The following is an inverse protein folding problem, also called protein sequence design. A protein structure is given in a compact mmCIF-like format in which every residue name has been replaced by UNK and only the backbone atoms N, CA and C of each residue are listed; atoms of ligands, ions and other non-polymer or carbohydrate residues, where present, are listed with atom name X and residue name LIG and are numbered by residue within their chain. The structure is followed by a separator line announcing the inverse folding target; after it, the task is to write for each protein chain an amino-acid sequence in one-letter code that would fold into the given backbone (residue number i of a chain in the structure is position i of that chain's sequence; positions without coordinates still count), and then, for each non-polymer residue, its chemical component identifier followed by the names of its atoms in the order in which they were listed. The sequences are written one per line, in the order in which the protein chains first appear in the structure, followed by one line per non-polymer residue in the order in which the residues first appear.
data_IF_900806281533
#
_entry.id   IF_900806281533
#
_cell.length_a   1.000
_cell.length_b   1.000
_cell.length_c   1.000
_cell.angle_alpha   90.00
_cell.angle_beta   90.00
_cell.angle_gamma   90.00
#
_symmetry.space_group_name_H-M   'P 1'
#
loop_
_entity.id
_entity.type
_entity.pdbx_description
1 polymer ?
#
# COMPACT_ATOMS: atom_id res chain seq x y z
N UNK A 1 -68.81 -35.77 48.02
CA UNK A 1 -67.41 -34.02 48.30
C UNK A 1 -66.29 -34.42 48.82
N UNK A 2 -65.32 -34.42 48.05
CA UNK A 2 -64.06 -34.52 48.72
C UNK A 2 -62.82 -33.73 48.35
N UNK A 3 -62.42 -32.64 48.46
CA UNK A 3 -61.46 -31.56 48.43
C UNK A 3 -60.43 -32.00 48.72
N UNK A 4 -59.91 -32.84 47.10
CA UNK A 4 -58.62 -33.25 46.97
C UNK A 4 -58.04 -32.48 46.08
N UNK A 5 -58.44 -31.88 45.03
CA UNK A 5 -58.12 -31.44 44.00
C UNK A 5 -57.17 -30.10 44.15
N UNK A 6 -57.39 -29.17 45.01
CA UNK A 6 -57.06 -28.18 44.92
C UNK A 6 -55.20 -28.37 45.56
N UNK A 7 -55.10 -29.21 46.00
CA UNK A 7 -53.65 -29.19 46.74
C UNK A 7 -52.62 -29.89 45.62
N UNK A 8 -52.90 -30.68 44.33
CA UNK A 8 -52.01 -30.60 43.64
C UNK A 8 -51.50 -30.01 42.77
N UNK A 9 -52.58 -29.11 42.58
CA UNK A 9 -52.46 -28.32 41.57
C UNK A 9 -51.27 -26.89 41.99
N UNK A 10 -51.55 -26.79 43.28
CA UNK A 10 -51.04 -25.43 44.05
C UNK A 10 -49.11 -26.38 43.85
N UNK A 11 -49.04 -27.50 44.01
CA UNK A 11 -47.96 -27.99 44.33
C UNK A 11 -47.15 -28.13 43.11
N UNK A 12 -47.61 -28.21 41.66
CA UNK A 12 -47.69 -28.57 40.77
C UNK A 12 -46.81 -26.90 40.01
N UNK A 13 -47.64 -25.69 40.10
CA UNK A 13 -47.47 -24.51 40.23
C UNK A 13 -46.38 -23.94 40.91
N UNK A 14 -45.75 -24.48 42.24
CA UNK A 14 -44.57 -24.07 42.81
C UNK A 14 -43.50 -24.61 41.61
N UNK A 15 -43.67 -26.11 42.04
CA UNK A 15 -42.40 -26.34 41.08
C UNK A 15 -41.89 -26.37 39.87
N UNK A 16 -43.10 -25.91 39.33
CA UNK A 16 -42.68 -24.97 37.97
C UNK A 16 -42.32 -23.88 37.93
N UNK A 17 -42.24 -23.08 38.97
CA UNK A 17 -41.64 -21.61 38.90
C UNK A 17 -40.81 -21.80 39.90
N UNK A 18 -40.34 -22.70 40.48
CA UNK A 18 -39.05 -23.36 40.84
C UNK A 18 -37.92 -23.27 39.92
N UNK A 19 -38.46 -24.45 38.79
CA UNK A 19 -37.78 -24.53 38.02
C UNK A 19 -37.48 -23.60 36.78
N UNK A 20 -38.05 -22.82 36.51
CA UNK A 20 -38.08 -21.69 35.81
C UNK A 20 -36.84 -20.53 36.63
N UNK A 21 -36.67 -20.14 37.76
CA UNK A 21 -36.18 -19.53 38.36
C UNK A 21 -34.27 -20.35 38.19
N UNK A 22 -34.35 -21.39 38.49
CA UNK A 22 -33.13 -22.38 38.15
C UNK A 22 -32.44 -21.85 37.08
N UNK A 23 -33.09 -22.02 35.48
CA UNK A 23 -32.98 -22.01 34.30
C UNK A 23 -32.00 -20.66 33.92
N UNK A 24 -32.32 -19.28 35.19
CA UNK A 24 -32.13 -18.10 34.80
C UNK A 24 -31.31 -17.80 35.75
N UNK A 25 -30.62 -18.28 36.66
CA UNK A 25 -29.35 -18.02 37.37
C UNK A 25 -28.20 -19.04 36.96
N UNK A 26 -28.23 -19.08 35.67
CA UNK A 26 -26.80 -20.24 35.32
C UNK A 26 -25.88 -19.62 34.69
N UNK A 27 -25.84 -18.55 34.63
CA UNK A 27 -24.97 -17.58 33.60
C UNK A 27 -23.19 -18.02 34.66
N UNK A 28 -22.54 -18.67 34.85
CA UNK A 28 -21.36 -19.05 35.61
C UNK A 28 -20.44 -18.37 34.47
N UNK A 29 -19.13 -17.70 35.03
CA UNK A 29 -18.35 -17.32 34.47
C UNK A 29 -18.03 -18.06 33.01
N UNK A 30 -17.95 -18.12 31.34
CA UNK A 30 -17.52 -18.60 30.44
C UNK A 30 -16.28 -18.70 30.72
N UNK A 31 -15.16 -19.85 31.11
CA UNK A 31 -13.98 -19.65 31.01
C UNK A 31 -13.50 -19.03 29.68
N UNK A 32 -12.94 -18.49 29.55
CA UNK A 32 -12.49 -17.85 28.02
C UNK A 32 -11.19 -18.66 28.04
N UNK A 33 -11.40 -19.70 27.47
CA UNK A 33 -10.06 -20.27 27.09
C UNK A 33 -9.18 -19.70 25.74
N UNK A 34 -8.78 -18.69 25.99
CA UNK A 34 -7.92 -18.31 25.05
C UNK A 34 -6.61 -19.02 24.88
N UNK A 35 -5.79 -19.92 23.88
CA UNK A 35 -4.69 -20.56 23.76
C UNK A 35 -3.33 -19.84 23.25
N UNK A 36 -3.30 -18.39 23.77
CA UNK A 36 -2.09 -17.99 23.43
C UNK A 36 -0.86 -18.67 23.07
N UNK A 37 -0.37 -19.15 21.95
CA UNK A 37 1.07 -19.74 21.70
C UNK A 37 2.17 -18.72 22.29
N UNK A 38 2.97 -19.59 23.53
CA UNK A 38 4.55 -18.65 23.81
C UNK A 38 4.75 -17.66 23.24
N UNK A 39 4.62 -16.39 23.87
CA UNK A 39 4.94 -15.27 22.93
C UNK A 39 6.56 -15.22 23.35
N UNK A 40 7.61 -14.74 23.04
CA UNK A 40 8.75 -14.42 23.60
C UNK A 40 8.78 -12.87 24.66
N UNK A 41 9.08 -13.10 25.97
CA UNK A 41 8.77 -11.44 26.70
C UNK A 41 8.83 -10.35 26.39
N UNK A 42 8.07 -9.61 25.90
CA UNK A 42 8.10 -8.14 25.52
C UNK A 42 8.61 -7.11 26.73
N UNK A 43 9.86 -6.84 26.73
CA UNK A 43 10.23 -5.95 27.76
C UNK A 43 9.31 -4.60 27.92
N UNK A 44 9.64 -4.45 29.31
CA UNK A 44 8.71 -3.11 30.10
C UNK A 44 8.97 -1.95 29.01
N UNK A 45 7.64 -1.24 29.08
CA UNK A 45 7.25 0.32 28.45
C UNK A 45 6.03 0.26 28.41
N UNK A 46 5.08 -0.46 28.37
CA UNK A 46 3.40 0.07 27.78
C UNK A 46 2.84 -1.10 28.73
N UNK A 47 2.00 -0.87 29.74
CA UNK A 47 1.05 -2.15 30.35
C UNK A 47 -0.26 -2.31 29.17
N UNK A 48 -0.07 -3.31 28.38
CA UNK A 48 -1.01 -3.27 27.56
C UNK A 48 -1.91 -4.35 28.60
N UNK A 49 -3.43 -3.70 28.35
CA UNK A 49 -4.50 -4.70 29.23
C UNK A 49 -4.70 -6.25 28.77
N UNK A 50 -3.95 -6.06 27.30
CA UNK A 50 -4.17 -8.14 27.25
C UNK A 50 -3.14 -8.85 26.63
N UNK A 51 -3.19 -9.72 26.54
CA UNK A 51 -2.30 -10.61 26.32
C UNK A 51 -1.37 -10.46 25.32
N UNK A 52 -2.35 -10.24 24.33
CA UNK A 52 -1.73 -9.82 22.57
C UNK A 52 -0.58 -9.00 22.51
N UNK A 53 -0.03 -8.05 23.58
CA UNK A 53 0.83 -7.47 23.85
C UNK A 53 0.94 -5.92 23.03
N UNK A 54 2.09 -5.23 22.64
CA UNK A 54 2.14 -3.49 22.21
C UNK A 54 3.08 -3.92 20.57
N UNK A 55 2.53 -3.10 20.08
CA UNK A 55 3.22 -2.93 18.75
C UNK A 55 3.59 -1.16 18.47
N UNK A 56 4.44 -1.00 17.46
CA UNK A 56 4.51 0.58 17.10
C UNK A 56 4.30 0.42 15.93
N UNK A 57 3.77 1.84 15.14
CA UNK A 57 3.93 2.23 13.87
C UNK A 57 4.99 2.30 13.67
N UNK A 58 5.48 2.02 12.14
CA UNK A 58 6.91 2.34 11.34
C UNK A 58 7.11 3.86 11.23
N UNK A 59 8.84 3.93 11.50
CA UNK A 59 9.37 5.39 11.31
C UNK A 59 10.22 4.91 10.34
N UNK A 60 10.45 5.69 9.13
CA UNK A 60 11.66 5.84 8.24
C UNK A 60 12.23 6.87 8.85
N UNK A 61 13.33 6.45 8.87
CA UNK A 61 14.89 7.35 8.99
C UNK A 61 15.60 7.72 7.47
N UNK A 62 16.27 8.50 7.07
CA UNK A 62 17.31 8.65 5.93
C UNK A 62 18.57 8.41 6.56
N UNK A 63 18.96 7.04 6.05
CA UNK A 63 20.18 7.26 6.35
C UNK A 63 21.19 7.98 5.32
N UNK A 64 22.36 8.59 5.51
CA UNK A 64 23.74 9.35 4.72
C UNK A 64 25.02 8.91 4.90
N UNK A 65 25.54 8.79 3.96
CA UNK A 65 26.91 8.24 4.33
C UNK A 65 27.85 8.88 3.66
N UNK A 66 28.90 9.83 3.85
CA UNK A 66 29.33 10.57 3.24
C UNK A 66 31.06 9.92 3.60
N UNK A 67 31.74 9.76 2.19
CA UNK A 67 32.92 9.37 1.96
C UNK A 67 33.32 10.36 1.36
N UNK A 68 34.65 10.41 1.71
CA UNK A 68 36.04 10.98 1.09
C UNK A 68 36.91 10.50 1.00
N UNK A 69 37.25 11.04 -0.72
CA UNK A 69 38.17 10.34 -1.28
C UNK A 69 39.49 10.99 -1.35
N UNK A 70 40.42 9.88 -0.85
CA UNK A 70 41.50 10.79 -0.20
C UNK A 70 42.98 11.24 -1.22
N UNK A 71 42.40 10.15 -2.21
CA UNK A 71 43.70 10.47 -3.29
C UNK A 71 43.60 11.23 -4.24
N UNK A 72 42.18 12.23 -4.53
CA UNK A 72 41.69 12.93 -5.19
C UNK A 72 42.33 14.46 -4.72
N UNK A 73 42.75 15.13 -6.12
CA UNK A 73 43.37 16.32 -5.65
C UNK A 73 42.29 17.66 -7.01
N UNK A 74 41.44 18.33 -6.51
CA UNK A 74 41.17 18.93 -5.08
C UNK A 74 40.47 17.49 -3.97
N UNK A 75 40.30 17.59 -2.58
CA UNK A 75 39.46 15.88 -1.82
C UNK A 75 38.14 16.62 -2.16
N UNK A 76 37.06 15.73 -2.76
CA UNK A 76 35.69 15.77 -3.48
C UNK A 76 35.30 14.80 -2.11
N UNK A 77 34.31 15.47 -1.61
CA UNK A 77 33.10 14.56 -0.74
C UNK A 77 31.87 14.14 -1.60
N UNK A 78 31.68 12.38 -1.38
CA UNK A 78 30.62 11.71 -2.32
C UNK A 78 29.46 11.48 -1.50
N UNK A 79 28.15 11.59 -1.39
CA UNK A 79 27.30 11.18 -0.81
C UNK A 79 27.06 9.91 -1.79
N UNK A 80 27.40 8.34 -0.98
CA UNK A 80 27.85 7.55 -1.94
C UNK A 80 26.41 6.60 -2.55
N UNK A 81 25.30 6.47 -0.87
CA UNK A 81 24.32 5.65 -0.96
C UNK A 81 23.67 6.32 0.25
N UNK A 82 22.32 7.09 -0.10
CA UNK A 82 21.32 7.34 0.94
C UNK A 82 20.00 6.01 0.91
N UNK A 83 19.91 5.60 2.06
CA UNK A 83 19.21 4.42 2.46
C UNK A 83 17.85 5.19 3.02
N UNK A 84 16.75 4.36 2.99
CA UNK A 84 15.82 4.37 4.08
C UNK A 84 16.13 3.62 5.09
N UNK A 85 16.57 3.62 6.40
CA UNK A 85 16.03 3.01 7.47
C UNK A 85 14.61 2.82 8.39
N UNK A 86 13.68 2.07 8.61
CA UNK A 86 13.09 1.22 9.13
C UNK A 86 12.92 0.88 10.72
N UNK A 87 12.29 1.98 11.31
CA UNK A 87 11.97 1.22 13.13
C UNK A 87 11.10 1.95 13.39
N UNK A 88 10.94 1.18 14.69
CA UNK A 88 9.31 1.03 15.33
C UNK A 88 9.70 2.71 15.80
N UNK A 89 8.62 3.31 15.86
CA UNK A 89 8.76 4.64 16.13
C UNK A 89 7.92 4.45 18.13
N UNK A 90 8.80 5.09 18.92
CA UNK A 90 8.34 4.73 20.38
C UNK A 90 7.37 5.80 20.80
N UNK A 91 7.26 6.89 19.70
CA UNK A 91 6.26 8.02 20.16
C UNK A 91 5.20 7.30 19.45
N UNK A 92 4.89 6.39 19.15
CA UNK A 92 3.60 5.61 18.80
C UNK A 92 3.33 4.07 18.80
N UNK A 93 3.15 4.22 20.46
CA UNK A 93 2.88 2.47 20.23
C UNK A 93 1.97 2.63 20.85
N UNK A 94 1.06 1.33 20.05
CA UNK A 94 -0.58 0.77 20.50
C UNK A 94 -0.38 -0.85 21.53
N UNK A 95 -1.52 -0.88 21.78
CA UNK A 95 -1.47 -1.75 22.78
C UNK A 95 -2.53 -2.53 21.29
N UNK A 96 -2.31 -4.17 21.00
CA UNK A 96 -3.37 -5.05 20.37
C UNK A 96 -4.45 -5.55 21.02
N UNK A 97 -5.44 -4.83 21.14
CA UNK A 97 -6.74 -4.65 22.01
C UNK A 97 -7.57 -6.01 20.71
N UNK A 98 -7.57 -7.19 21.52
CA UNK A 98 -8.54 -7.87 20.62
C UNK A 98 -9.49 -8.27 21.55
N UNK A 99 -11.13 -8.70 21.37
CA UNK A 99 -12.27 -8.57 22.04
C UNK A 99 -12.45 -10.26 21.73
N UNK A 100 -11.36 -11.21 22.54
CA UNK A 100 -12.00 -12.35 22.26
C UNK A 100 -13.44 -12.67 22.56
N UNK A 101 -14.34 -13.88 22.22
CA UNK A 101 -15.26 -13.67 22.14
C UNK A 101 -15.32 -15.11 23.11
N UNK A 102 -15.90 -15.53 24.26
CA UNK A 102 -16.39 -16.55 25.27
C UNK A 102 -16.76 -17.71 25.03
N UNK A 103 -17.71 -17.12 23.63
CA UNK A 103 -18.61 -18.33 22.95
C UNK A 103 -17.62 -18.77 21.68
N UNK A 104 -16.52 -18.38 21.14
CA UNK A 104 -15.61 -18.53 20.12
C UNK A 104 -14.25 -19.59 20.38
N UNK A 105 -13.91 -19.92 20.03
CA UNK A 105 -12.01 -20.72 20.42
C UNK A 105 -11.37 -19.32 19.53
N UNK A 106 -11.11 -18.33 19.60
CA UNK A 106 -10.58 -17.41 19.05
C UNK A 106 -8.85 -17.90 18.52
N UNK A 107 -8.03 -18.20 17.76
CA UNK A 107 -6.90 -18.38 17.75
C UNK A 107 -6.18 -16.99 16.86
N UNK A 108 -5.14 -16.24 17.66
CA UNK A 108 -4.47 -15.22 17.32
C UNK A 108 -2.87 -15.51 17.26
N UNK A 109 -2.20 -15.32 16.22
CA UNK A 109 -0.81 -15.81 16.05
C UNK A 109 -0.56 -14.35 15.53
N UNK A 110 0.10 -13.48 16.65
CA UNK A 110 1.10 -12.39 15.88
C UNK A 110 2.68 -12.40 15.86
N UNK A 111 2.95 -11.95 14.63
CA UNK A 111 4.67 -11.91 14.35
C UNK A 111 4.41 -11.19 14.82
N UNK A 112 5.60 -10.67 15.01
CA UNK A 112 6.32 -9.34 15.48
C UNK A 112 8.13 -9.51 14.63
N UNK A 113 8.66 -8.31 14.36
CA UNK A 113 9.99 -8.40 14.08
C UNK A 113 10.95 -9.10 14.78
N UNK A 114 11.67 -9.96 14.77
CA UNK A 114 12.77 -10.74 15.87
C UNK A 114 14.16 -9.97 15.27
N UNK A 115 14.23 -9.14 14.87
CA UNK A 115 16.42 -9.06 14.36
C UNK A 115 17.03 -8.54 15.76
N UNK A 116 17.22 -9.74 16.37
CA UNK A 116 18.51 -10.03 17.23
C UNK A 116 19.62 -9.47 16.85
N UNK A 117 19.71 -8.61 16.03
CA UNK A 117 21.04 -7.73 16.06
C UNK A 117 21.00 -6.39 16.55
N UNK A 118 21.55 -6.38 17.60
CA UNK A 118 21.77 -4.81 18.25
C UNK A 118 20.87 -3.50 18.64
N UNK A 119 20.04 -3.72 17.56
CA UNK A 119 19.01 -2.62 17.47
C UNK A 119 17.08 -3.48 17.84
N UNK A 120 17.37 -3.18 19.23
CA UNK A 120 15.86 -4.23 19.91
C UNK A 120 14.84 -2.98 19.68
N UNK A 121 14.88 -2.03 18.94
CA UNK A 121 13.65 -1.11 18.54
C UNK A 121 12.92 -1.80 17.67
N UNK A 122 13.35 -2.73 16.69
CA UNK A 122 12.73 -3.60 15.30
C UNK A 122 11.19 -4.36 16.50
N UNK A 123 12.06 -4.97 17.11
CA UNK A 123 10.76 -5.80 18.14
C UNK A 123 9.44 -5.77 18.26
N UNK A 124 9.11 -3.98 18.22
CA UNK A 124 7.90 -3.88 18.15
C UNK A 124 6.94 -3.52 17.01
N UNK A 125 7.77 -3.74 15.77
CA UNK A 125 7.06 -3.72 14.39
C UNK A 125 6.61 -5.46 14.29
N UNK A 126 5.16 -4.73 13.78
CA UNK A 126 4.52 -6.20 13.24
C UNK A 126 4.83 -6.90 12.08
N UNK A 127 4.57 -8.25 11.96
CA UNK A 127 5.04 -8.88 10.73
C UNK A 127 3.88 -9.61 9.93
N UNK A 128 3.11 -10.16 10.70
CA UNK A 128 2.14 -10.83 10.63
C UNK A 128 0.61 -10.84 11.57
N UNK A 129 -0.23 -10.42 11.18
CA UNK A 129 -1.49 -11.17 12.33
C UNK A 129 -2.46 -12.31 11.40
N UNK A 130 -2.33 -13.19 12.25
CA UNK A 130 -3.34 -14.37 11.62
C UNK A 130 -4.57 -14.56 13.20
N UNK A 131 -5.71 -14.45 12.54
CA UNK A 131 -6.63 -14.92 13.24
C UNK A 131 -7.23 -15.74 12.73
N UNK A 132 -7.81 -16.91 13.54
CA UNK A 132 -8.80 -18.17 13.47
C UNK A 132 -10.35 -18.49 13.92
N UNK A 133 -11.32 -17.95 13.53
CA UNK A 133 -12.48 -18.01 14.37
C UNK A 133 -13.16 -19.04 13.59
N UNK A 134 -13.07 -20.36 14.73
CA UNK A 134 -13.64 -21.54 14.96
C UNK A 134 -14.88 -21.79 15.84
N UNK A 135 -16.20 -21.54 14.91
CA UNK A 135 -17.57 -21.60 16.07
C UNK A 135 -17.52 -23.12 16.51
N UNK A 136 -16.91 -23.41 17.67
CA UNK A 136 -16.88 -24.77 18.36
C UNK A 136 -18.38 -24.80 19.55
N UNK A 137 -19.19 -24.29 19.14
CA UNK A 137 -20.55 -24.25 19.95
C UNK A 137 -20.74 -26.03 20.08
N UNK A 138 -20.17 -26.97 19.42
CA UNK A 138 -20.58 -28.32 19.39
C UNK A 138 -19.68 -29.23 19.56
N UNK A 139 -17.92 -28.47 19.93
CA UNK A 139 -16.90 -29.11 20.04
C UNK A 139 -16.07 -29.07 21.17
N UNK A 140 -16.38 -27.95 21.97
CA UNK A 140 -15.99 -27.79 23.10
C UNK A 140 -15.83 -28.56 24.41
N UNK A 141 -16.95 -29.74 23.95
CA UNK A 141 -17.12 -30.60 24.76
C UNK A 141 -15.90 -32.00 24.80
N UNK A 142 -15.35 -32.43 24.28
CA UNK A 142 -14.28 -32.99 23.69
C UNK A 142 -12.91 -32.61 23.24
N UNK A 143 -12.57 -32.11 23.54
CA UNK A 143 -10.83 -31.83 22.91
C UNK A 143 -10.02 -31.18 24.42
N UNK A 144 -9.43 -31.19 26.00
CA UNK A 144 -8.70 -30.67 25.97
C UNK A 144 -7.12 -32.01 26.59
N UNK A 145 -6.48 -32.28 25.39
CA UNK A 145 -5.01 -32.56 26.18
C UNK A 145 -4.20 -32.52 24.66
N UNK A 146 -2.90 -32.02 25.09
CA UNK A 146 -1.98 -32.00 24.86
C UNK A 146 -1.43 -31.07 23.62
N UNK A 147 -0.75 -29.81 24.11
CA UNK A 147 0.34 -29.42 23.34
C UNK A 147 2.06 -28.98 24.13
N UNK A 148 3.01 -29.94 23.83
CA UNK A 148 3.95 -29.52 24.46
C UNK A 148 5.24 -29.54 23.16
N UNK A 149 6.25 -28.82 23.25
CA UNK A 149 7.93 -28.52 22.49
C UNK A 149 7.79 -28.57 21.50
N UNK A 150 8.70 -27.42 21.57
CA UNK A 150 9.94 -27.48 20.77
C UNK A 150 10.64 -25.84 20.67
N UNK A 151 11.89 -25.46 21.48
CA UNK A 151 12.41 -24.73 21.60
C UNK A 151 13.79 -24.97 20.82
N UNK A 152 14.47 -23.96 20.32
CA UNK A 152 16.25 -23.90 19.68
C UNK A 152 16.59 -24.06 18.61
N UNK A 153 17.92 -23.44 18.03
CA UNK A 153 18.99 -22.46 18.24
C UNK A 153 19.20 -21.59 17.02
N UNK A 154 19.72 -20.61 17.57
CA UNK A 154 20.41 -19.88 16.38
C UNK A 154 21.95 -19.97 16.17
N UNK A 155 23.27 -20.19 15.35
CA UNK A 155 24.03 -20.13 15.01
C UNK A 155 24.55 -18.33 15.07
N UNK A 156 25.35 -17.99 15.22
CA UNK A 156 26.75 -16.73 15.26
C UNK A 156 27.29 -16.69 14.08
N UNK A 157 27.61 -16.14 13.06
CA UNK A 157 28.56 -15.84 12.12
C UNK A 157 29.13 -14.93 12.29
N UNK A 158 30.94 -14.48 12.62
CA UNK A 158 31.60 -13.92 12.87
C UNK A 158 32.51 -13.23 11.23
N UNK A 159 32.07 -12.45 10.47
CA UNK A 159 32.34 -11.95 9.62
C UNK A 159 33.64 -10.58 9.59
N UNK A 160 34.64 -11.17 9.32
CA UNK A 160 35.95 -10.18 9.19
C UNK A 160 36.04 -9.82 7.89
N UNK A 161 35.89 -8.70 7.51
CA UNK A 161 36.31 -8.29 5.80
C UNK A 161 37.91 -7.81 5.47
N UNK A 162 38.62 -8.66 4.35
CA UNK A 162 39.74 -7.63 4.56
C UNK A 162 40.27 -6.21 3.64
N UNK A 163 40.29 -5.12 3.76
CA UNK A 163 40.61 -4.32 3.10
C UNK A 163 41.48 -4.20 1.98
N UNK A 164 40.96 -3.96 0.86
CA UNK A 164 42.08 -4.30 -0.18
C UNK A 164 42.45 -2.36 -0.71
N UNK A 165 43.59 -1.91 -0.52
CA UNK A 165 44.14 -0.59 -0.59
C UNK A 165 44.32 -0.52 -1.78
N UNK A 166 43.77 0.15 -2.48
CA UNK A 166 43.58 0.62 -3.97
C UNK A 166 43.03 1.80 -3.88
N UNK A 167 41.35 1.98 -3.28
CA UNK A 167 40.76 3.72 -3.10
C UNK A 167 40.20 3.19 -1.52
N UNK A 168 41.23 3.78 -1.09
CA UNK A 168 39.98 4.43 0.49
C UNK A 168 39.45 5.35 0.85
N UNK A 169 38.19 5.09 0.14
CA UNK A 169 37.10 5.81 0.56
C UNK A 169 36.59 5.76 2.18
N UNK A 170 37.14 6.95 2.56
CA UNK A 170 36.75 6.99 4.33
C UNK A 170 35.43 7.42 4.47
N UNK A 171 35.30 6.80 4.90
CA UNK A 171 33.45 7.52 6.10
C UNK A 171 34.14 8.33 6.72
N UNK A 172 33.61 9.42 6.49
CA UNK A 172 33.70 10.85 6.90
C UNK A 172 32.64 10.97 8.35
N UNK A 173 31.40 10.76 7.48
CA UNK A 173 30.05 10.58 8.23
C UNK A 173 29.07 10.07 8.67
N UNK A 174 28.31 9.62 9.20
CA UNK A 174 27.47 8.27 9.14
C UNK A 174 25.80 9.28 9.38
N UNK A 175 24.88 9.60 8.99
CA UNK A 175 23.43 10.24 9.79
C UNK A 175 22.53 9.71 9.38
N UNK A 176 21.85 9.11 10.78
CA UNK A 176 20.78 8.56 10.81
C UNK A 176 19.83 9.94 11.22
N UNK A 177 18.38 10.25 10.46
CA UNK A 177 17.93 11.01 10.85
C UNK A 177 16.31 11.16 10.39
N UNK A 178 15.20 11.94 10.99
CA UNK A 178 14.01 12.01 10.29
C UNK A 178 13.84 13.16 9.07
N UNK A 179 13.97 12.87 8.33
CA UNK A 179 13.59 14.76 7.15
C UNK A 179 12.47 15.37 7.88
N UNK A 180 11.29 14.32 8.31
CA UNK A 180 9.97 15.19 8.69
C UNK A 180 9.70 16.29 9.63
N UNK A 181 11.22 15.80 10.79
CA UNK A 181 11.30 16.30 12.05
C UNK A 181 12.54 18.05 11.64
N UNK A 182 11.87 18.68 11.90
CA UNK A 182 12.38 20.33 11.81
C UNK A 182 13.66 20.47 12.28
N UNK A 183 13.88 20.31 13.77
CA UNK A 183 15.22 20.34 14.23
C UNK A 183 15.60 19.35 14.11
N UNK A 184 15.85 17.89 13.44
CA UNK A 184 16.64 16.83 13.48
C UNK A 184 17.52 17.00 11.93
N UNK A 185 16.40 17.63 11.61
CA UNK A 185 17.11 17.67 9.84
C UNK A 185 17.82 18.86 9.64
N UNK A 186 17.29 19.36 10.41
CA UNK A 186 18.24 21.26 10.68
C UNK A 186 19.66 20.93 11.45
N UNK A 187 19.94 20.24 12.33
CA UNK A 187 20.71 20.30 12.78
C UNK A 187 21.98 18.69 11.38
N UNK A 188 21.11 17.96 10.93
CA UNK A 188 21.86 17.30 9.90
C UNK A 188 22.41 18.01 9.18
N UNK A 189 21.96 18.68 8.21
CA UNK A 189 22.19 19.64 7.29
C UNK A 189 23.25 20.59 7.77
N UNK A 190 23.45 21.23 8.97
CA UNK A 190 24.37 22.03 9.57
C UNK A 190 25.83 21.45 10.22
N UNK A 191 25.82 20.21 9.88
CA UNK A 191 26.91 19.11 10.12
C UNK A 191 27.37 19.05 8.48
N UNK A 192 26.02 18.69 7.75
CA UNK A 192 26.23 18.02 5.96
C UNK A 192 27.11 19.18 5.36
N UNK A 193 26.62 20.74 6.09
CA UNK A 193 27.23 22.08 5.35
C UNK A 193 29.02 22.25 4.93
N UNK A 194 29.14 21.11 6.33
CA UNK A 194 30.81 21.32 6.35
C UNK A 194 31.64 20.67 5.57
N UNK A 195 30.82 19.16 5.07
CA UNK A 195 31.09 18.40 4.10
C UNK A 195 30.63 18.52 2.61
N UNK A 196 30.15 20.13 2.36
CA UNK A 196 29.66 20.00 0.98
C UNK A 196 28.39 19.88 0.80
N UNK A 197 27.20 19.29 1.21
CA UNK A 197 26.13 18.61 0.98
C UNK A 197 24.79 19.26 1.75
N UNK A 198 24.02 19.41 1.20
CA UNK A 198 22.97 19.75 2.19
C UNK A 198 21.32 18.96 1.01
N UNK A 199 20.57 18.70 2.05
CA UNK A 199 19.34 17.60 2.12
C UNK A 199 17.92 17.87 2.19
N UNK A 200 17.15 17.70 1.35
CA UNK A 200 15.71 18.24 1.32
C UNK A 200 14.42 17.34 0.59
N UNK A 201 12.98 17.52 1.15
CA UNK A 201 12.18 16.69 0.49
C UNK A 201 11.54 17.51 -0.21
N UNK A 202 11.34 17.56 -1.49
CA UNK A 202 10.91 18.18 -2.44
C UNK A 202 9.29 18.42 -2.02
N UNK A 203 9.11 20.04 -1.86
CA UNK A 203 7.35 20.28 -1.22
C UNK A 203 6.26 20.43 -2.61
N UNK A 204 7.49 20.56 -3.81
CA UNK A 204 6.52 21.16 -4.87
C UNK A 204 5.45 20.61 -5.15
N UNK A 205 5.41 18.97 -5.70
CA UNK A 205 4.56 18.24 -5.73
C UNK A 205 4.13 17.16 -4.84
N UNK A 206 4.30 17.76 -3.61
CA UNK A 206 4.10 16.53 -2.36
C UNK A 206 3.64 17.01 -1.26
N UNK A 207 1.95 17.03 -1.35
CA UNK A 207 1.51 17.63 0.00
C UNK A 207 1.89 16.93 1.60
N UNK A 208 2.35 15.63 1.53
CA UNK A 208 2.79 15.46 2.82
C UNK A 208 4.26 15.90 3.19
N UNK A 209 4.94 16.54 2.63
CA UNK A 209 5.76 17.13 2.06
C UNK A 209 5.99 18.47 3.58
N UNK A 210 6.42 19.24 4.47
CA UNK A 210 5.71 20.29 5.05
C UNK A 210 6.90 21.91 4.37
N UNK A 211 5.98 22.72 4.17
CA UNK A 211 6.73 23.64 3.34
C UNK A 211 7.88 24.51 4.04
N UNK A 212 8.32 24.21 5.03
CA UNK A 212 9.89 24.67 5.19
C UNK A 212 10.83 24.09 4.55
N UNK A 213 10.75 22.73 4.09
CA UNK A 213 12.00 22.23 3.19
C UNK A 213 12.53 22.65 2.65
N UNK A 214 11.47 23.82 1.46
CA UNK A 214 12.30 24.59 0.67
C UNK A 214 13.03 25.85 1.33
N UNK A 215 13.20 25.75 2.36
CA UNK A 215 14.03 26.73 3.38
C UNK A 215 15.60 25.79 3.39
N UNK A 216 15.38 24.96 3.93
CA UNK A 216 16.70 24.05 3.82
C UNK A 216 18.26 24.30 3.74
N UNK A 217 18.06 24.57 2.19
CA UNK A 217 19.66 24.58 1.38
C UNK A 217 19.20 25.72 0.18
N UNK A 218 18.95 27.15 1.45
CA UNK A 218 18.40 28.44 0.30
C UNK A 218 20.06 28.91 -0.19
N UNK A 219 19.64 28.11 -1.57
CA UNK A 219 19.95 29.01 -2.97
C UNK A 219 19.50 29.57 -4.33
N UNK A 220 19.35 30.38 -4.64
CA UNK A 220 18.73 30.88 -5.73
C UNK A 220 18.88 30.00 -6.53
N UNK A 221 19.48 29.32 -6.62
CA UNK A 221 19.46 28.24 -8.01
C UNK A 221 18.04 27.13 -7.91
N UNK A 222 17.67 27.14 -6.79
CA UNK A 222 16.57 25.79 -6.66
C UNK A 222 15.43 26.68 -6.30
N UNK A 223 14.58 27.42 -6.90
CA UNK A 223 12.91 27.94 -6.69
C UNK A 223 12.19 27.11 -7.04
N UNK A 224 11.14 26.26 -5.80
CA UNK A 224 10.23 25.11 -5.99
C UNK A 224 9.56 26.65 -6.89
N UNK A 225 8.50 25.35 -7.50
CA UNK A 225 7.39 25.72 -8.33
C UNK A 225 6.42 26.75 -7.41
N UNK A 226 6.26 28.20 -7.36
CA UNK A 226 5.63 29.25 -6.52
C UNK A 226 3.75 28.56 -6.56
N UNK A 227 3.14 27.82 -7.98
CA UNK A 227 2.30 26.94 -7.97
C UNK A 227 1.99 25.87 -6.88
N UNK A 228 0.87 26.61 -6.46
CA UNK A 228 0.55 25.34 -5.31
C UNK A 228 0.42 24.12 -6.00
N UNK A 229 1.07 22.87 -5.88
CA UNK A 229 0.58 21.57 -6.30
C UNK A 229 -1.24 21.50 -6.35
N UNK A 230 -1.59 20.67 -7.46
CA UNK A 230 -3.00 20.99 -8.42
C UNK A 230 -3.95 19.69 -7.36
N UNK A 231 -3.64 19.75 -6.24
CA UNK A 231 -3.79 18.77 -5.17
C UNK A 231 -5.14 19.35 -4.42
N UNK A 232 -6.03 19.71 -4.92
CA UNK A 232 -7.22 20.18 -4.43
C UNK A 232 -7.82 19.00 -3.56
N UNK A 233 -8.08 19.12 -1.53
CA UNK A 233 -8.41 18.25 -0.73
C UNK A 233 -7.47 17.95 0.01
N UNK A 234 -6.43 17.64 -0.28
CA UNK A 234 -5.39 16.77 0.89
C UNK A 234 -4.74 17.57 1.90
N UNK A 235 -5.28 18.65 1.39
CA UNK A 235 -5.28 19.55 2.93
C UNK A 235 -6.57 19.34 4.38
N UNK A 236 -7.27 18.13 3.79
CA UNK A 236 -8.16 17.69 5.10
C UNK A 236 -7.78 16.15 5.53
N UNK A 237 -7.13 15.89 5.37
CA UNK A 237 -6.40 14.63 5.83
C UNK A 237 -4.68 14.88 6.59
N UNK A 238 -5.63 15.56 7.82
CA UNK A 238 -4.19 16.09 8.69
C UNK A 238 -3.60 14.45 9.46
N UNK A 239 -2.36 14.03 9.01
CA UNK A 239 -1.72 13.23 10.19
C UNK A 239 -1.96 12.94 11.29
N UNK A 240 -3.13 13.93 11.68
CA UNK A 240 -3.10 13.68 13.05
C UNK A 240 -4.15 12.58 13.41
N UNK A 241 -3.44 11.76 14.39
CA UNK A 241 -3.18 10.61 15.02
C UNK A 241 -4.74 10.50 15.42
N UNK A 242 -5.10 9.24 15.31
CA UNK A 242 -6.17 9.07 16.81
C UNK A 242 -5.64 9.10 18.42
N UNK A 243 -6.49 9.84 19.19
CA UNK A 243 -5.91 9.54 20.32
C UNK A 243 -6.07 7.81 21.04
N UNK A 244 -4.42 8.18 22.03
CA UNK A 244 -4.34 6.84 22.51
C UNK A 244 -5.41 5.81 23.11
N UNK A 245 -5.99 6.38 23.47
CA UNK A 245 -7.54 6.12 24.86
C UNK A 245 -8.46 5.88 24.31
N UNK A 246 -8.60 5.65 22.83
CA UNK A 246 -10.05 4.83 22.53
C UNK A 246 -9.78 3.73 22.29
N UNK A 247 -10.49 2.77 22.43
CA UNK A 247 -10.32 1.41 21.99
C UNK A 247 -10.84 0.70 20.41
N UNK A 248 -9.56 1.16 19.78
CA UNK A 248 -9.56 1.38 18.82
C UNK A 248 -9.91 -0.58 18.56
N UNK A 249 -11.08 -0.95 17.91
CA UNK A 249 -10.99 -2.31 16.98
C UNK A 249 -10.34 -2.35 16.28
N UNK A 250 -9.05 -2.76 15.97
CA UNK A 250 -8.27 -3.32 14.90
C UNK A 250 -6.51 -2.79 14.99
N UNK A 251 -5.60 -2.64 13.93
CA UNK A 251 -4.60 -2.43 13.85
C UNK A 251 -4.38 -1.12 12.91
N UNK A 252 -3.80 -0.41 13.70
CA UNK A 252 -3.22 1.26 13.14
C UNK A 252 -2.38 0.44 12.41
N UNK A 253 -2.30 1.30 11.01
CA UNK A 253 -0.82 1.03 9.81
C UNK A 253 -0.99 2.77 9.17
N UNK A 254 0.13 2.56 8.73
CA UNK A 254 0.93 3.37 7.94
C UNK A 254 1.48 3.03 6.55
N UNK A 255 0.71 3.21 5.41
CA UNK A 255 1.15 2.82 3.82
C UNK A 255 2.28 3.91 3.74
N UNK A 256 3.65 3.30 2.60
CA UNK A 256 4.69 3.75 2.19
C UNK A 256 4.28 4.87 1.20
N UNK A 257 4.31 6.60 1.42
CA UNK A 257 4.52 7.21 0.79
C UNK A 257 5.83 7.52 -0.21
N UNK A 258 6.11 7.71 -1.51
CA UNK A 258 6.92 8.18 -2.12
C UNK A 258 7.05 9.67 -2.54
N UNK A 259 8.34 9.95 -1.47
CA UNK A 259 8.92 11.43 -1.81
C UNK A 259 10.10 11.54 -2.36
N UNK A 260 9.94 13.16 -2.88
CA UNK A 260 11.40 13.28 -3.91
C UNK A 260 12.13 13.88 -2.86
N UNK A 261 13.57 13.53 -2.63
CA UNK A 261 14.90 13.71 -2.06
C UNK A 261 15.78 14.39 -2.67
N UNK A 262 15.91 15.73 -2.22
CA UNK A 262 17.18 16.46 -3.52
C UNK A 262 18.11 16.49 -2.50
N UNK A 263 19.67 16.37 -2.94
CA UNK A 263 20.23 16.53 -2.63
C UNK A 263 21.29 17.46 -2.98
N UNK A 264 21.87 18.73 -2.83
CA UNK A 264 22.56 19.41 -3.06
C UNK A 264 23.72 19.45 -2.76
N UNK A 265 24.84 20.20 -3.88
CA UNK A 265 25.89 19.93 -3.20
C UNK A 265 26.84 21.42 -3.95
N UNK A 266 27.47 21.78 -3.00
CA UNK A 266 28.50 23.34 -2.94
C UNK A 266 29.91 22.66 -3.58
N UNK A 267 30.83 23.35 -4.27
CA UNK A 267 32.06 23.37 -5.06
C UNK A 267 32.47 24.73 -3.72
N UNK A 268 33.19 24.11 -3.34
CA UNK A 268 34.47 25.46 -2.27
C UNK A 268 34.95 25.94 -3.51
N UNK A 269 35.90 25.78 -4.45
CA UNK A 269 36.45 26.33 -5.33
C UNK A 269 36.15 26.63 -6.13
N UNK A 270 35.50 28.19 -6.40
CA UNK A 270 35.72 29.23 -5.35
C UNK A 270 35.14 29.68 -4.43
N UNK A 271 35.80 29.90 -3.02
CA UNK A 271 34.74 29.77 -1.87
C UNK A 271 33.52 30.75 -2.13
N UNK A 272 32.52 30.35 -2.01
CA UNK A 272 30.89 31.07 -2.55
C UNK A 272 29.75 30.52 -3.24
N UNK A 273 30.60 29.30 -3.66
CA UNK A 273 29.95 28.87 -4.78
C UNK A 273 28.22 28.60 -4.27
N UNK A 274 26.71 28.97 -5.09
CA UNK A 274 25.33 28.56 -4.51
C UNK A 274 25.52 26.98 -4.94
N UNK A 275 24.55 26.76 -3.74
CA UNK A 275 24.31 25.43 -3.70
C UNK A 275 23.89 25.05 -5.70
N UNK A 276 24.31 23.95 -5.64
CA UNK A 276 24.07 23.14 -7.15
C UNK A 276 22.95 21.73 -6.71
N UNK A 277 22.11 21.37 -7.58
CA UNK A 277 22.11 20.25 -7.17
C UNK A 277 22.37 19.04 -8.04
N UNK A 278 22.28 18.51 -6.91
CA UNK A 278 23.75 17.31 -7.20
C UNK A 278 23.34 15.70 -7.81
N UNK A 279 21.89 15.59 -7.06
CA UNK A 279 21.17 14.36 -7.17
C UNK A 279 19.44 14.54 -7.10
N UNK A 280 18.60 13.91 -7.44
CA UNK A 280 17.21 13.76 -7.15
C UNK A 280 16.77 12.35 -7.01
N UNK A 281 16.22 11.58 -5.64
CA UNK A 281 16.11 10.36 -5.49
C UNK A 281 15.01 10.28 -5.18
N UNK A 282 14.01 9.16 -5.72
CA UNK A 282 12.95 8.47 -4.90
C UNK A 282 12.95 8.00 -3.94
N UNK A 283 12.66 8.22 -2.34
CA UNK A 283 12.48 7.72 -1.00
C UNK A 283 11.11 7.47 -0.78
N UNK A 284 11.20 6.16 0.12
CA UNK A 284 9.74 5.42 0.38
C UNK A 284 9.74 5.67 1.94
N UNK A 285 9.26 6.77 2.22
CA UNK A 285 8.64 6.15 3.70
C UNK A 285 7.11 6.43 4.46
N UNK A 286 6.97 6.25 5.35
CA UNK A 286 5.57 6.24 6.62
C UNK A 286 5.25 7.27 7.49
N UNK A 287 6.69 8.23 7.58
CA UNK A 287 6.65 9.14 8.81
C UNK A 287 5.48 10.13 8.18
N UNK A 288 5.23 10.92 6.81
CA UNK A 288 4.20 11.56 6.75
C UNK A 288 2.89 11.13 6.35
N UNK A 289 2.64 9.81 6.42
CA UNK A 289 1.39 9.08 5.60
C UNK A 289 0.40 9.07 6.68
N UNK A 290 -0.90 10.01 6.93
CA UNK A 290 -2.02 9.25 7.96
C UNK A 290 -1.93 7.83 8.63
N UNK A 291 -1.92 7.94 9.67
CA UNK A 291 -2.12 6.24 9.93
C UNK A 291 -3.85 5.57 9.56
N UNK A 292 -4.28 4.92 9.12
CA UNK A 292 -5.76 3.97 8.80
C UNK A 292 -5.94 3.14 9.65
N UNK A 293 -7.01 2.79 10.45
CA UNK A 293 -7.69 1.70 11.07
C UNK A 293 -7.98 0.79 10.17
N UNK A 294 -7.13 -0.88 10.03
CA UNK A 294 -7.73 -1.90 9.68
C UNK A 294 -8.13 -2.48 11.05
N UNK A 295 -9.78 -2.20 11.02
CA UNK A 295 -10.95 -3.31 11.99
C UNK A 295 -10.70 -4.77 11.21
N UNK A 296 -10.53 -5.56 12.55
CA UNK A 296 -10.52 -6.39 12.89
C UNK A 296 -11.78 -7.21 13.06
N UNK A 297 -12.77 -7.22 11.92
CA UNK A 297 -14.23 -7.96 12.52
C UNK A 297 -14.50 -9.04 12.61
N UNK A 298 -15.05 -9.94 13.75
CA UNK A 298 -15.46 -10.94 14.28
C UNK A 298 -16.48 -11.57 12.77
N UNK A 299 -16.77 -11.92 12.21
CA UNK A 299 -17.94 -12.77 11.71
C UNK A 299 -18.54 -13.77 12.97
N UNK A 300 -20.13 -13.40 13.38
CA UNK A 300 -21.04 -14.19 14.15
C UNK A 300 -21.35 -15.55 13.38
N UNK A 301 -21.23 -16.81 13.86
CA UNK A 301 -21.71 -17.45 13.20
C UNK A 301 -20.68 -18.07 11.67
N UNK A 302 -19.69 -17.50 11.51
CA UNK A 302 -19.23 -18.34 10.13
C UNK A 302 -18.00 -18.56 10.72
N UNK A 303 -17.05 -19.82 10.43
CA UNK A 303 -15.02 -19.79 9.90
C UNK A 303 -15.15 -18.46 9.22
N UNK A 304 -14.15 -18.01 9.66
CA UNK A 304 -13.70 -16.94 9.03
C UNK A 304 -11.97 -17.04 9.47
N UNK A 305 -11.12 -16.53 8.54
CA UNK A 305 -9.63 -16.97 8.96
C UNK A 305 -9.37 -15.36 8.33
N UNK A 306 -8.16 -14.73 8.76
CA UNK A 306 -7.48 -13.39 8.62
C UNK A 306 -6.52 -13.24 8.83
N UNK A 307 -5.50 -13.37 7.32
CA UNK A 307 -4.26 -13.64 7.88
C UNK A 307 -3.55 -12.13 6.98
N UNK A 308 -2.97 -11.04 7.55
CA UNK A 308 -2.11 -9.56 7.54
C UNK A 308 -1.24 -9.85 7.38
N UNK A 309 -0.24 -9.40 6.94
CA UNK A 309 1.26 -9.43 6.53
C UNK A 309 1.73 -8.02 6.39
N UNK A 310 2.73 -8.34 7.43
CA UNK A 310 3.14 -6.64 7.29
C UNK A 310 4.54 -6.93 6.99
N UNK A 311 5.51 -5.81 5.95
CA UNK A 311 7.29 -5.73 5.97
C UNK A 311 7.43 -4.67 6.96
N UNK A 312 7.97 -5.22 7.96
CA UNK A 312 8.71 -4.27 8.63
C UNK A 312 7.57 -2.82 9.49
N UNK A 313 6.21 -3.53 9.90
CA UNK A 313 5.23 -2.66 10.64
C UNK A 313 4.63 -1.97 9.15
N UNK A 314 4.93 -2.46 7.94
CA UNK A 314 4.07 -1.40 6.66
C UNK A 314 3.28 -2.55 6.18
N UNK A 315 2.26 -2.15 6.25
CA UNK A 315 0.78 -3.61 5.81
C UNK A 315 1.33 -3.58 4.26
N UNK A 316 1.41 -5.06 3.98
CA UNK A 316 1.55 -5.47 2.64
C UNK A 316 0.18 -6.13 1.95
N UNK A 317 -0.46 -7.23 3.26
CA UNK A 317 -1.07 -8.08 1.74
C UNK A 317 -2.19 -8.28 2.96
N UNK A 318 -3.78 -7.89 2.70
CA UNK A 318 -4.67 -8.53 3.99
C UNK A 318 -5.60 -9.83 2.77
N UNK A 319 -5.98 -11.08 3.51
CA UNK A 319 -6.57 -11.88 2.56
C UNK A 319 -7.08 -12.30 4.19
N UNK A 320 -8.87 -12.40 3.87
CA UNK A 320 -9.65 -12.71 4.51
C UNK A 320 -10.51 -14.08 3.71
N UNK A 321 -10.70 -14.96 4.23
CA UNK A 321 -11.25 -16.26 4.06
C UNK A 321 -12.22 -16.38 4.85
N UNK A 322 -13.08 -16.99 4.01
CA UNK A 322 -14.75 -17.01 4.60
C UNK A 322 -15.60 -18.17 3.86
N UNK A 323 -15.12 -19.29 4.45
CA UNK A 323 -15.86 -20.64 3.43
C UNK A 323 -17.27 -20.63 4.16
N UNK A 324 -18.14 -20.57 5.20
CA UNK A 324 -19.59 -20.50 5.71
C UNK A 324 -20.57 -19.42 4.90
N UNK A 325 -20.08 -18.33 4.28
CA UNK A 325 -21.02 -17.31 3.80
C UNK A 325 -21.49 -18.43 2.48
N UNK A 326 -20.73 -18.70 1.59
CA UNK A 326 -21.30 -19.23 0.37
C UNK A 326 -22.07 -20.94 0.97
N UNK A 327 -21.73 -21.45 1.63
CA UNK A 327 -22.29 -22.73 2.24
C UNK A 327 -23.41 -22.79 2.45
N UNK A 328 -24.15 -21.91 3.17
CA UNK A 328 -25.36 -21.42 3.77
C UNK A 328 -25.67 -20.56 2.37
N UNK A 329 -26.00 -19.78 1.53
CA UNK A 329 -26.30 -19.72 0.81
C UNK A 329 -26.64 -20.60 -0.68
N UNK A 330 -25.57 -21.63 -0.70
CA UNK A 330 -25.69 -22.35 -1.52
C UNK A 330 -26.61 -24.28 -1.17
N UNK A 331 -27.50 -23.62 -0.59
CA UNK A 331 -29.05 -24.49 -0.87
C UNK A 331 -29.16 -23.97 -2.69
N UNK A 332 -28.64 -22.93 -3.07
CA UNK A 332 -28.94 -22.36 -4.99
C UNK A 332 -27.76 -21.98 -4.74
N UNK A 333 -26.91 -23.38 -5.97
CA UNK A 333 -26.35 -22.86 -6.83
C UNK A 333 -24.78 -22.21 -6.87
N UNK A 334 -23.64 -22.71 -6.87
CA UNK A 334 -22.07 -22.57 -7.18
C UNK A 334 -22.26 -21.38 -7.71
N UNK A 335 -20.96 -21.05 -6.66
CA UNK A 335 -19.69 -20.42 -7.38
C UNK A 335 -18.31 -19.83 -6.63
N UNK A 336 -18.09 -20.39 -5.68
CA UNK A 336 -16.74 -19.92 -4.80
C UNK A 336 -15.97 -18.67 -5.09
N UNK A 337 -16.31 -17.66 -4.74
CA UNK A 337 -16.15 -16.41 -5.04
C UNK A 337 -14.69 -15.89 -3.86
N UNK A 338 -13.76 -16.49 -4.39
CA UNK A 338 -12.62 -16.26 -3.63
C UNK A 338 -12.70 -14.40 -4.42
N UNK A 339 -13.07 -13.16 -2.90
CA UNK A 339 -13.24 -12.05 -3.13
C UNK A 339 -11.85 -11.86 -2.68
N UNK A 340 -10.80 -11.59 -3.40
CA UNK A 340 -9.44 -10.17 -3.35
C UNK A 340 -10.46 -9.01 -3.30
N UNK A 341 -10.60 -8.88 -1.81
CA UNK A 341 -10.91 -7.23 -1.64
C UNK A 341 -9.65 -6.35 -1.67
N UNK A 342 -9.31 -6.33 -2.81
CA UNK A 342 -8.49 -5.00 -2.61
C UNK A 342 -8.96 -3.94 -2.30
N UNK A 343 -8.69 -3.58 -1.12
CA UNK A 343 -9.56 -2.41 -0.47
C UNK A 343 -8.80 -1.19 -1.29
N UNK A 344 -9.60 -0.51 -1.86
CA UNK A 344 -9.38 0.76 -2.93
C UNK A 344 -7.61 1.30 -2.90
N UNK A 345 -6.86 0.99 -3.68
CA UNK A 345 -5.73 0.67 -3.57
C UNK A 345 -5.36 2.59 -3.66
N UNK A 346 -6.51 3.41 -3.73
CA UNK A 346 -5.94 4.99 -4.19
C UNK A 346 -4.80 5.37 -3.11
N UNK A 347 -4.26 4.79 -2.16
CA UNK A 347 -3.32 5.14 -1.59
C UNK A 347 -2.49 4.64 -1.64
N UNK A 348 -2.39 3.35 -1.84
CA UNK A 348 -1.35 2.16 -2.28
C UNK A 348 -0.71 2.53 -4.11
N UNK A 349 -1.87 2.78 -4.70
CA UNK A 349 -1.39 3.20 -6.17
C UNK A 349 -0.33 3.84 -6.17
N UNK A 350 -0.19 4.87 -5.61
CA UNK A 350 0.88 6.03 -5.66
C UNK A 350 2.31 5.45 -5.75
N UNK A 351 2.37 4.40 -5.18
CA UNK A 351 3.76 3.39 -4.83
C UNK A 351 4.00 2.57 -5.72
N UNK A 352 3.63 1.48 -6.12
CA UNK A 352 3.26 0.76 -7.34
C UNK A 352 3.10 1.21 -8.74
N UNK A 353 1.98 2.35 -9.11
CA UNK A 353 1.62 2.43 -10.45
C UNK A 353 2.94 3.64 -10.78
N UNK A 354 4.18 3.73 -10.32
CA UNK A 354 5.07 4.13 -11.05
C UNK A 354 5.84 3.88 -12.19
N UNK A 355 6.21 2.30 -11.22
CA UNK A 355 6.99 2.04 -12.33
C UNK A 355 6.33 1.16 -13.33
N UNK A 356 4.93 0.79 -12.54
CA UNK A 356 4.02 -0.11 -13.90
C UNK A 356 3.58 1.09 -14.41
N UNK A 357 3.29 2.23 -14.37
CA UNK A 357 3.12 3.78 -15.32
C UNK A 357 4.02 3.97 -15.88
N UNK A 358 4.97 3.82 -15.89
CA UNK A 358 6.77 3.98 -16.02
C UNK A 358 6.68 2.98 -17.13
N UNK A 359 6.45 2.00 -17.19
CA UNK A 359 6.78 0.30 -17.97
C UNK A 359 5.33 0.47 -19.12
N UNK A 360 4.78 0.71 -19.15
CA UNK A 360 3.03 1.41 -19.72
C UNK A 360 3.20 2.26 -20.44
N UNK A 361 3.98 3.58 -19.67
CA UNK A 361 4.37 4.35 -20.85
C UNK A 361 5.62 4.22 -21.87
N UNK A 362 6.76 3.34 -21.56
CA UNK A 362 8.17 2.98 -22.11
C UNK A 362 6.94 2.01 -23.45
N UNK A 363 5.63 1.23 -22.86
CA UNK A 363 5.48 0.21 -23.51
C UNK A 363 4.13 1.12 -24.81
N UNK A 364 3.86 1.67 -24.33
CA UNK A 364 2.70 2.67 -25.16
C UNK A 364 3.66 3.72 -26.24
N UNK A 365 4.96 3.69 -25.63
CA UNK A 365 5.91 4.83 -26.35
C UNK A 365 6.39 3.98 -27.63
N UNK A 366 6.98 2.82 -27.34
CA UNK A 366 7.07 1.41 -28.30
C UNK A 366 6.36 1.13 -29.16
N UNK A 367 4.95 0.97 -28.83
CA UNK A 367 4.17 0.59 -29.65
C UNK A 367 3.62 1.90 -30.75
N UNK A 368 3.83 3.15 -30.30
CA UNK A 368 3.65 4.05 -30.55
C UNK A 368 4.58 4.52 -32.50
N UNK A 369 5.71 4.25 -31.44
CA UNK A 369 6.90 4.33 -32.76
C UNK A 369 6.60 3.30 -33.90
N UNK A 370 6.35 2.31 -33.08
CA UNK A 370 6.44 0.21 -34.34
C UNK A 370 4.61 1.15 -35.15
N UNK A 371 3.87 1.59 -34.45
CA UNK A 371 2.59 2.34 -35.46
C UNK A 371 3.52 3.36 -36.84
N UNK A 372 4.25 4.22 -36.21
CA UNK A 372 4.48 5.02 -37.50
C UNK A 372 5.68 3.99 -38.19
N UNK A 373 6.69 3.64 -37.82
CA UNK A 373 7.15 2.50 -38.91
C UNK A 373 6.25 1.65 -39.79
N UNK A 374 5.09 1.19 -39.20
CA UNK A 374 4.09 0.42 -40.14
C UNK A 374 3.33 1.42 -40.82
N UNK A 375 3.03 2.52 -40.59
CA UNK A 375 2.74 3.82 -41.46
C UNK A 375 3.56 4.07 -42.49
N UNK A 376 5.30 4.17 -42.06
CA UNK A 376 6.08 5.21 -43.08
C UNK A 376 5.92 3.74 -44.30
N UNK A 377 6.03 2.47 -43.66
CA UNK A 377 6.01 1.27 -44.61
C UNK A 377 5.45 1.14 -45.59
N UNK A 378 4.10 1.26 -45.40
CA UNK A 378 2.85 1.31 -45.88
C UNK A 378 2.71 2.53 -47.40
N UNK A 379 2.83 3.84 -46.62
CA UNK A 379 3.35 5.02 -47.37
C UNK A 379 3.84 4.82 -49.02
N UNK A 380 5.27 4.44 -48.35
CA UNK A 380 6.19 3.91 -49.01
C UNK A 380 6.28 3.10 -50.07
N UNK A 381 5.36 1.53 -49.77
CA UNK A 381 4.68 0.81 -50.67
C UNK A 381 3.56 1.02 -51.78
N UNK A 382 2.70 1.84 -50.93
CA UNK A 382 1.54 2.84 -51.94
C UNK A 382 2.56 3.88 -53.02
N UNK A 383 3.45 4.27 -52.63
CA UNK A 383 4.28 5.34 -53.49
C UNK A 383 4.86 3.86 -54.73
N UNK A 384 5.84 3.08 -54.57
CA UNK A 384 6.13 2.01 -55.27
C UNK A 384 5.37 1.46 -55.94
N UNK A 385 3.79 1.39 -55.98
CA UNK A 385 2.83 1.19 -56.29
C UNK A 385 2.29 1.82 -57.46
N UNK A 386 2.31 3.04 -57.10
CA UNK A 386 1.89 4.04 -57.75
C UNK A 386 3.41 4.40 -59.00
N UNK A 387 4.42 4.08 -58.64
CA UNK A 387 5.30 4.48 -59.19
C UNK A 387 5.58 3.72 -60.85
N UNK A 388 5.15 2.23 -60.17
CA UNK A 388 4.93 1.02 -61.23
C UNK A 388 3.99 0.86 -61.82
N UNK A 389 2.70 1.43 -61.69
CA UNK A 389 1.39 1.96 -62.14
C UNK A 389 1.48 2.89 -63.33
N UNK A 390 2.47 4.26 -63.27
CA UNK A 390 2.87 5.55 -63.72
C UNK A 390 3.83 5.13 -64.85
N UNK A 391 4.83 3.82 -64.94
CA UNK A 391 5.38 3.29 -65.78
C UNK A 391 5.28 2.49 -67.23
N UNK A 392 3.36 1.85 -66.86
CA UNK A 392 3.01 1.28 -67.47
C UNK A 392 2.29 1.87 -68.89
N UNK A 393 2.47 2.25 -69.43
CA UNK A 393 2.32 3.21 -71.51
C UNK A 393 1.48 1.86 -71.47
N UNK A 394 0.02 1.59 -71.55
CA UNK A 394 -0.82 1.17 -72.20
C UNK A 394 -1.93 2.27 -72.45
N UNK A 395 -2.62 2.53 -74.07
CA UNK A 395 -3.12 3.30 -74.42
C UNK A 395 -4.56 2.89 -73.90
N UNK A 396 -5.37 3.48 -73.55
CA UNK A 396 -6.30 3.05 -72.91
C UNK A 396 -7.57 3.17 -74.83
N UNK A 397 -7.92 1.96 -75.29
CA UNK A 397 -9.25 2.04 -76.53
C UNK A 397 -10.63 2.44 -75.49
N UNK A 398 -11.48 3.65 -76.12
CA UNK A 398 -12.11 3.72 -75.80
C UNK A 398 -13.41 3.04 -76.31
N UNK A 399 -14.24 2.23 -75.17
CA UNK A 399 -15.50 1.28 -75.69
C UNK A 399 -16.34 2.20 -74.50
N UNK A 400 -17.50 2.87 -75.06
CA UNK A 400 -18.66 3.09 -74.78
C UNK A 400 -20.03 1.91 -74.48
N UNK A 401 -20.30 1.32 -73.53
CA UNK A 401 -21.41 1.41 -73.09
C UNK A 401 -22.51 0.58 -71.71
N UNK A 402 -23.27 1.78 -71.44
CA UNK A 402 -24.56 1.01 -70.79
C UNK A 402 -24.38 0.19 -69.38
N UNK A 403 -25.57 0.74 -68.19
CA UNK A 403 -26.12 0.07 -67.39
C UNK A 403 -25.55 -0.28 -65.71
N UNK A 404 -26.35 0.47 -64.91
CA UNK A 404 -26.67 0.26 -63.96
C UNK A 404 -26.95 -1.15 -63.46
N UNK A 405 -26.40 -1.02 -61.94
CA UNK A 405 -26.57 -1.33 -60.75
C UNK A 405 -26.36 -0.48 -59.45
N UNK A 406 -27.54 -0.09 -58.57
CA UNK A 406 -27.53 0.19 -57.33
C UNK A 406 -27.30 -1.19 -56.45
N UNK A 407 -26.03 -0.80 -55.65
CA UNK A 407 -25.53 -2.18 -55.10
C UNK A 407 -25.42 -1.50 -53.17
N UNK A 408 -26.37 -2.04 -52.81
CA UNK A 408 -26.56 -2.24 -50.89
C UNK A 408 -24.41 -2.57 -50.49
N UNK A 409 -24.19 -1.74 -49.58
CA UNK A 409 -23.30 -2.34 -49.14
C UNK A 409 -22.56 -1.94 -48.19
N UNK A 410 -22.62 -2.25 -46.77
CA UNK A 410 -21.82 -2.05 -45.28
C UNK A 410 -22.34 -1.08 -44.59
N UNK A 411 -23.09 -1.09 -43.84
CA UNK A 411 -23.30 -0.18 -42.06
C UNK A 411 -22.10 0.23 -41.20
N UNK A 412 -20.81 -0.78 -41.89
CA UNK A 412 -19.73 -0.24 -41.00
C UNK A 412 -18.94 0.72 -41.19
N UNK A 413 -18.94 1.43 -42.30
CA UNK A 413 -18.18 2.76 -42.61
C UNK A 413 -18.91 3.81 -41.59
N UNK A 414 -19.88 3.54 -41.31
CA UNK A 414 -20.73 4.91 -41.14
C UNK A 414 -20.36 5.02 -39.69
N UNK A 415 -20.33 3.98 -38.42
CA UNK A 415 -20.34 3.89 -37.26
C UNK A 415 -18.67 4.48 -36.86
N UNK A 416 -18.04 4.03 -37.48
CA UNK A 416 -16.21 4.30 -37.77
C UNK A 416 -16.25 5.95 -37.47
N UNK A 417 -16.85 6.04 -38.72
CA UNK A 417 -16.75 7.80 -38.93
C UNK A 417 -17.37 8.72 -37.99
N UNK A 418 -18.51 8.31 -37.23
CA UNK A 418 -19.63 9.07 -36.03
C UNK A 418 -18.40 8.94 -35.14
N UNK A 419 -17.81 7.96 -34.64
CA UNK A 419 -17.16 7.96 -33.88
C UNK A 419 -15.90 8.59 -33.91
N UNK A 420 -15.19 8.79 -34.64
CA UNK A 420 -13.99 9.98 -34.94
C UNK A 420 -14.63 11.30 -34.74
N UNK A 421 -15.71 11.69 -34.97
CA UNK A 421 -16.59 12.97 -35.25
C UNK A 421 -16.48 13.29 -33.43
N UNK A 422 -17.23 12.24 -32.53
CA UNK A 422 -18.14 11.99 -31.63
C UNK A 422 -16.80 11.92 -30.56
N UNK A 423 -15.33 12.20 -30.55
CA UNK A 423 -14.34 11.96 -29.74
C UNK A 423 -14.48 12.83 -28.19
N UNK A 424 -15.27 13.64 -28.72
CA UNK A 424 -14.60 14.97 -27.66
C UNK A 424 -16.46 14.74 -26.66
N UNK A 425 -17.44 14.01 -27.08
CA UNK A 425 -18.65 14.30 -26.41
C UNK A 425 -18.88 12.93 -25.06
N UNK A 426 -19.13 13.22 -24.20
CA UNK A 426 -19.77 12.38 -23.18
C UNK A 426 -20.61 11.13 -23.58
N UNK A 427 -20.16 10.09 -23.82
CA UNK A 427 -21.00 9.14 -24.72
C UNK A 427 -21.33 9.01 -25.76
N UNK A 428 -20.10 8.51 -26.24
CA UNK A 428 -20.27 8.78 -28.11
C UNK A 428 -20.81 7.90 -28.88
N UNK A 429 -20.98 6.59 -28.28
CA UNK A 429 -21.21 5.09 -28.76
C UNK A 429 -23.05 5.47 -28.98
N UNK A 430 -23.95 5.84 -27.58
CA UNK A 430 -24.73 5.98 -27.54
C UNK A 430 -25.52 7.04 -28.27
N UNK A 431 -24.89 8.13 -29.12
CA UNK A 431 -25.26 9.43 -29.48
C UNK A 431 -25.31 8.53 -30.82
N UNK A 432 -24.01 8.11 -31.47
CA UNK A 432 -23.83 7.46 -32.74
C UNK A 432 -24.87 6.26 -32.97
N UNK A 433 -25.42 5.37 -32.26
CA UNK A 433 -26.46 4.68 -32.29
C UNK A 433 -27.96 5.31 -32.37
N UNK A 434 -27.70 6.43 -31.56
CA UNK A 434 -28.94 6.96 -31.82
C UNK A 434 -29.63 7.71 -33.06
N UNK A 435 -28.58 8.46 -33.64
CA UNK A 435 -28.22 9.09 -34.87
C UNK A 435 -28.35 8.19 -36.33
N UNK A 436 -27.78 6.79 -35.70
CA UNK A 436 -28.14 5.78 -36.77
C UNK A 436 -29.47 5.18 -37.18
N UNK A 437 -29.98 5.24 -35.95
CA UNK A 437 -31.26 4.52 -35.98
C UNK A 437 -32.61 5.68 -36.10
N UNK A 438 -32.30 6.77 -36.19
CA UNK A 438 -33.18 7.94 -36.37
C UNK A 438 -32.96 8.61 -37.66
N UNK A 439 -31.71 8.26 -38.78
CA UNK A 439 -31.75 8.62 -39.97
C UNK A 439 -31.39 10.43 -40.38
N UNK A 440 -31.42 10.70 -39.27
CA UNK A 440 -30.88 12.00 -39.19
C UNK A 440 -29.77 12.59 -39.96
N UNK A 441 -29.53 13.14 -40.95
CA UNK A 441 -27.83 13.52 -41.23
C UNK A 441 -27.75 14.75 -40.21
N UNK A 442 -26.38 14.11 -39.33
CA UNK A 442 -25.82 15.38 -38.80
C UNK A 442 -25.59 16.53 -38.91
N UNK A 443 -25.94 17.90 -39.10
CA UNK A 443 -25.77 19.09 -39.16
C UNK A 443 -24.59 19.59 -38.12
N UNK A 444 -23.39 19.95 -38.59
CA UNK A 444 -22.33 20.52 -37.93
C UNK A 444 -22.66 21.80 -36.95
#
# INVERSE_FOLDING_TARGET
MMPGSQLYWRCFLATALLCVHLLVSGCGPTLVSETLGELPDAGDGSACRYQAGAYALPRDLLHIEIRKNVTADPVFYAAQDVTTLRTADPSRIYCLDFLGSALANDQIAIGRGTDIGNNATSSLLLTRISSEFDDRTLQIANALVDAAARVAVRPRGAFGVPIDAKNVELVVGQFDFDPFDYEQIKKVNNALESLDHCVFLDPTNDPYVPPWHASLCTSAAYAPSKDPPPYHGLSVIKAELPARSEALRGVLYRPLLTHKLVIMKRNRDPVGAAWQLFETKRVQMTNAAPAFLLEINRSLFVNRTMDIDFANGVLQTVKIDKPSEAEAFSGFVLRTVQVIVSIPVRALVVGKTDAENRKALIQAQAQMIATLEAYDQAVENEKRRRQAAAGGTASPTRSTANSIPVSDSSGESDLSACLNTAAALENPLAKCTEALQGGGNFVQ
#
